data_IF_794274258385
#
_entry.id   IF_794274258385
#
_cell.length_a   1.000
_cell.length_b   1.000
_cell.length_c   1.000
_cell.angle_alpha   90.00
_cell.angle_beta   90.00
_cell.angle_gamma   90.00
#
_symmetry.space_group_name_H-M   'P 1'
#
loop_
_entity.id
_entity.type
_entity.pdbx_description
1 polymer ?
#
# COMPACT_ATOMS: atom_id res chain seq x y z
N UNK A 1 -5.21 1.11 14.23
CA UNK A 1 -4.41 0.13 14.87
C UNK A 1 -5.34 -1.32 14.18
N UNK A 2 -6.63 -1.09 14.05
CA UNK A 2 -7.04 -2.33 13.79
C UNK A 2 -6.79 -2.96 12.12
N UNK A 3 -6.70 -1.90 11.72
CA UNK A 3 -6.44 -2.16 9.67
C UNK A 3 -4.79 -2.75 9.88
N UNK A 4 -3.72 -2.41 10.67
CA UNK A 4 -2.81 -2.24 10.62
C UNK A 4 -2.64 -4.06 11.26
N UNK A 5 -2.90 -4.48 11.98
CA UNK A 5 -3.42 -5.82 12.41
C UNK A 5 -3.84 -6.93 11.86
N UNK A 6 -5.28 -6.10 11.22
CA UNK A 6 -5.32 -7.06 10.03
C UNK A 6 -4.44 -7.47 8.91
N UNK A 7 -3.70 -6.43 8.58
CA UNK A 7 -2.34 -6.79 7.79
C UNK A 7 -1.40 -7.44 7.90
N UNK A 8 -0.87 -7.34 9.46
CA UNK A 8 -0.11 -8.03 10.06
C UNK A 8 -0.98 -9.60 10.11
N UNK A 9 -1.81 -10.06 10.02
CA UNK A 9 -2.54 -11.57 10.25
C UNK A 9 -2.40 -11.79 8.94
N UNK A 10 -2.49 -11.27 7.42
CA UNK A 10 -2.42 -11.84 6.44
C UNK A 10 -1.24 -12.17 6.13
N UNK A 11 -0.28 -11.30 6.15
CA UNK A 11 1.38 -11.42 6.44
C UNK A 11 1.51 -13.04 7.00
N UNK A 12 1.35 -12.84 8.14
CA UNK A 12 1.69 -14.25 9.07
C UNK A 12 1.19 -15.29 8.27
N UNK A 13 -0.45 -15.09 7.62
CA UNK A 13 -1.00 -16.14 7.56
C UNK A 13 -0.16 -16.92 5.76
N UNK A 14 0.61 -15.70 4.94
CA UNK A 14 0.85 -15.97 3.63
C UNK A 14 2.54 -16.69 4.21
N UNK A 15 3.27 -16.45 5.17
CA UNK A 15 4.24 -17.21 5.93
C UNK A 15 3.69 -18.75 6.30
N UNK A 16 3.07 -18.64 6.97
CA UNK A 16 2.55 -20.05 7.72
C UNK A 16 1.99 -20.83 6.99
N UNK A 17 1.44 -20.93 5.40
CA UNK A 17 0.77 -21.39 4.62
C UNK A 17 2.11 -21.88 3.84
N UNK A 18 2.83 -21.15 3.86
CA UNK A 18 4.07 -21.37 2.61
C UNK A 18 3.52 -20.67 1.19
N UNK A 19 2.47 -19.79 0.89
CA UNK A 19 1.79 -19.22 0.00
C UNK A 19 3.08 -18.45 -0.87
N UNK A 20 3.46 -18.29 -2.42
CA UNK A 20 4.21 -17.97 -2.95
C UNK A 20 4.26 -16.27 -3.13
N UNK A 21 2.85 -15.93 -2.92
CA UNK A 21 2.18 -14.82 -2.70
C UNK A 21 0.65 -14.69 -2.61
N UNK A 22 0.47 -13.35 -2.32
CA UNK A 22 -1.21 -13.46 -1.95
C UNK A 22 -1.54 -11.86 -2.27
N UNK A 23 -2.86 -11.96 -2.76
CA UNK A 23 -3.29 -10.55 -3.28
C UNK A 23 -4.54 -10.48 -2.45
N UNK A 24 -4.23 -9.23 -1.46
CA UNK A 24 -5.06 -8.57 -0.54
C UNK A 24 -5.78 -7.63 -0.78
N UNK A 25 -7.12 -7.37 -0.30
CA UNK A 25 -7.88 -6.44 -0.99
C UNK A 25 -8.81 -5.90 0.15
N UNK A 26 -8.90 -4.75 0.39
CA UNK A 26 -9.87 -4.37 1.48
C UNK A 26 -11.41 -4.29 1.12
N UNK A 27 -12.26 -4.64 2.20
CA UNK A 27 -13.73 -4.54 2.24
C UNK A 27 -14.56 -3.24 1.25
N UNK A 28 -13.86 -2.17 1.07
CA UNK A 28 -14.38 -1.22 0.22
C UNK A 28 -13.80 -0.95 -1.00
N UNK A 29 -13.17 -1.50 -1.37
CA UNK A 29 -12.65 -1.77 -3.34
C UNK A 29 -13.62 -2.64 -4.11
N UNK A 30 -13.56 -1.66 -4.94
CA UNK A 30 -14.53 -1.78 -6.34
C UNK A 30 -13.67 -1.97 -7.57
N UNK A 31 -14.11 -3.25 -8.35
CA UNK A 31 -13.08 -3.74 -8.94
C UNK A 31 -13.90 -3.76 -10.74
N UNK A 32 -12.87 -3.04 -11.16
CA UNK A 32 -13.48 -3.40 -12.70
C UNK A 32 -12.75 -4.36 -13.49
N UNK A 33 -13.57 -5.28 -13.92
CA UNK A 33 -12.85 -6.36 -14.65
C UNK A 33 -11.77 -6.22 -15.55
N UNK A 34 -12.50 -5.52 -16.59
CA UNK A 34 -11.32 -5.30 -17.63
C UNK A 34 -10.05 -4.75 -17.80
N UNK A 35 -10.24 -3.85 -16.47
CA UNK A 35 -8.74 -3.14 -16.35
C UNK A 35 -7.80 -4.01 -15.27
N UNK A 36 -8.66 -4.69 -14.34
CA UNK A 36 -8.00 -5.24 -13.14
C UNK A 36 -7.28 -6.97 -13.93
N UNK A 37 -8.04 -7.31 -14.72
CA UNK A 37 -7.15 -8.85 -15.21
C UNK A 37 -6.33 -8.64 -15.86
N UNK A 38 -5.99 -8.00 -17.33
CA UNK A 38 -4.33 -7.22 -17.12
C UNK A 38 -3.45 -7.20 -16.05
N UNK A 39 -3.72 -6.27 -15.30
CA UNK A 39 -3.07 -5.63 -14.09
C UNK A 39 -2.89 -6.90 -13.31
N UNK A 40 -3.72 -7.73 -12.73
CA UNK A 40 -3.57 -9.06 -12.13
C UNK A 40 -2.24 -9.79 -12.48
N UNK A 41 -2.78 -9.99 -13.79
CA UNK A 41 -1.24 -10.91 -14.84
C UNK A 41 -0.08 -10.50 -14.72
N UNK A 42 0.16 -9.44 -15.01
CA UNK A 42 1.34 -8.73 -14.94
C UNK A 42 1.83 -8.66 -13.40
N UNK A 43 1.19 -8.58 -12.50
CA UNK A 43 1.63 -7.98 -10.66
C UNK A 43 2.19 -9.77 -10.89
N UNK A 44 1.12 -11.07 -10.74
CA UNK A 44 1.60 -12.17 -11.10
C UNK A 44 2.58 -12.65 -11.21
N UNK A 45 3.02 -12.15 -12.43
CA UNK A 45 3.82 -12.73 -13.47
C UNK A 45 5.38 -11.96 -12.98
N UNK A 46 5.60 -11.08 -11.82
CA UNK A 46 6.51 -10.34 -11.55
C UNK A 46 6.64 -10.12 -9.84
N UNK A 47 5.79 -10.41 -9.36
CA UNK A 47 5.76 -10.58 -7.86
C UNK A 47 7.33 -10.84 -7.07
N UNK A 48 7.54 -11.64 -7.62
CA UNK A 48 8.99 -12.15 -6.59
C UNK A 48 10.11 -11.40 -7.11
N UNK A 49 9.92 -10.43 -7.91
CA UNK A 49 10.82 -9.34 -8.34
C UNK A 49 10.63 -8.10 -7.20
N UNK A 50 9.11 -8.06 -7.34
CA UNK A 50 8.91 -6.71 -6.82
C UNK A 50 8.47 -7.09 -5.23
N UNK A 51 8.26 -7.92 -4.83
CA UNK A 51 7.80 -8.49 -3.43
C UNK A 51 6.59 -7.69 -3.50
N UNK A 52 6.20 -6.77 -3.26
CA UNK A 52 5.22 -5.46 -2.90
C UNK A 52 4.75 -4.80 -4.60
N UNK A 53 3.22 -5.14 -4.78
CA UNK A 53 2.87 -4.09 -5.86
C UNK A 53 1.33 -3.74 -5.20
N UNK A 54 1.36 -2.71 -5.32
CA UNK A 54 -0.01 -1.79 -5.14
C UNK A 54 -1.20 -1.73 -6.48
N UNK A 55 -2.28 -2.13 -6.08
CA UNK A 55 -3.17 -1.78 -6.91
C UNK A 55 -3.67 -0.64 -6.53
N UNK A 56 -3.45 0.56 -6.65
CA UNK A 56 -3.48 2.10 -6.46
C UNK A 56 -5.00 2.62 -7.45
N UNK A 57 -6.06 3.03 -6.07
CA UNK A 57 -7.50 3.68 -6.75
C UNK A 57 -6.81 5.16 -7.34
N UNK A 58 -5.71 5.41 -7.54
CA UNK A 58 -5.57 7.31 -8.25
C UNK A 58 -4.15 6.85 -8.92
N UNK A 59 -3.90 7.40 -10.19
CA UNK A 59 -2.71 7.60 -10.83
C UNK A 59 -1.15 7.53 -9.83
N UNK A 60 -0.26 6.98 -10.20
CA UNK A 60 1.26 7.24 -9.90
C UNK A 60 1.73 8.66 -10.20
N UNK A 61 2.27 9.23 -9.38
CA UNK A 61 3.40 10.22 -9.73
C UNK A 61 3.57 10.51 -11.02
N UNK A 62 3.90 11.72 -11.81
CA UNK A 62 4.14 12.03 -13.13
C UNK A 62 6.43 11.25 -13.10
N UNK A 63 6.28 11.50 -11.78
CA UNK A 63 8.14 11.19 -11.96
C UNK A 63 8.07 9.60 -11.28
N UNK A 64 7.17 9.07 -11.47
CA UNK A 64 7.53 7.80 -11.00
C UNK A 64 8.01 6.65 -12.09
N UNK A 65 9.29 6.09 -11.49
CA UNK A 65 10.15 5.46 -13.12
C UNK A 65 9.41 4.46 -13.53
N UNK A 66 8.94 4.02 -14.86
CA UNK A 66 8.50 2.93 -15.59
C UNK A 66 9.57 1.68 -15.20
N UNK A 67 9.16 0.59 -14.55
CA UNK A 67 10.19 -0.76 -14.27
C UNK A 67 9.66 -1.89 -15.55
N UNK A 68 8.45 -1.71 -16.22
CA UNK A 68 7.70 -2.37 -16.69
C UNK A 68 6.72 -2.15 -17.88
N UNK A 69 6.76 -2.25 -19.05
CA UNK A 69 5.31 -1.63 -19.74
C UNK A 69 4.76 -3.39 -20.75
N UNK A 70 3.60 -3.43 -20.18
CA UNK A 70 2.91 -4.69 -21.37
C UNK A 70 1.58 -4.03 -21.68
N UNK A 71 1.35 -3.94 -22.85
CA UNK A 71 0.34 -2.84 -23.65
C UNK A 71 -0.27 -1.80 -23.10
N UNK A 72 -1.07 -1.98 -22.24
CA UNK A 72 -2.00 -0.48 -21.86
C UNK A 72 -1.31 -0.85 -20.20
N UNK A 73 -0.95 -1.47 -19.61
CA UNK A 73 -0.79 -2.16 -18.00
C UNK A 73 1.03 -1.70 -18.20
N UNK A 74 1.27 -0.88 -16.95
CA UNK A 74 2.53 -0.45 -16.45
C UNK A 74 2.86 -1.06 -14.67
N UNK A 75 3.91 -1.83 -14.58
CA UNK A 75 4.92 -1.21 -13.61
C UNK A 75 5.58 -0.19 -13.03
N UNK A 76 5.35 0.56 -11.92
CA UNK A 76 5.89 1.64 -11.69
C UNK A 76 7.11 1.85 -10.01
N UNK A 77 7.44 2.35 -9.99
CA UNK A 77 7.86 2.71 -9.17
C UNK A 77 8.03 4.10 -8.42
N UNK A 78 7.25 4.55 -7.29
CA UNK A 78 7.35 5.64 -6.98
C UNK A 78 7.90 6.04 -6.37
N UNK A 79 9.20 7.29 -6.22
CA UNK A 79 10.35 7.97 -5.54
C UNK A 79 9.71 7.49 -4.04
N UNK A 80 7.98 8.17 -3.69
CA UNK A 80 7.43 8.12 -1.99
C UNK A 80 6.64 6.42 -2.58
N UNK A 81 6.64 5.89 -1.73
CA UNK A 81 5.57 4.88 -1.95
C UNK A 81 4.10 5.48 -1.76
N UNK A 82 2.97 4.99 -2.55
CA UNK A 82 1.85 5.87 -2.51
C UNK A 82 0.75 5.43 -0.89
N UNK A 83 0.05 6.17 -0.50
CA UNK A 83 -0.59 5.63 0.24
C UNK A 83 -1.73 5.25 0.21
N UNK A 84 -2.71 4.61 0.71
CA UNK A 84 -3.41 3.74 0.74
C UNK A 84 -3.19 2.23 0.54
N UNK A 85 -4.03 1.25 1.19
CA UNK A 85 -3.41 -0.24 0.65
C UNK A 85 -4.53 -0.91 0.47
N UNK A 86 -5.71 -0.43 0.00
CA UNK A 86 -6.78 -0.91 -0.64
C UNK A 86 -6.47 -1.78 -1.31
N UNK A 87 -5.80 -2.47 -2.38
CA UNK A 87 -5.26 -3.42 -2.42
C UNK A 87 -3.97 -3.74 -2.59
N UNK A 88 -2.84 -4.65 -2.70
CA UNK A 88 -1.61 -5.31 -2.85
C UNK A 88 -1.75 -6.49 -3.58
N UNK A 89 -0.69 -6.79 -3.77
CA UNK A 89 0.08 -8.24 -3.63
C UNK A 89 1.29 -8.55 -3.09
N UNK A 90 1.43 -9.15 -2.73
CA UNK A 90 2.56 -9.74 -1.60
C UNK A 90 2.97 -10.68 -1.72
N UNK A 91 4.55 -11.28 -2.02
CA UNK A 91 5.16 -12.31 -2.01
C UNK A 91 5.56 -13.05 -0.39
N UNK A 92 5.78 -13.76 -0.27
CA UNK A 92 6.21 -14.68 0.86
C UNK A 92 7.18 -14.06 1.73
N UNK A 93 8.39 -13.84 0.93
CA UNK A 93 9.79 -12.64 1.38
C UNK A 93 9.50 -11.68 1.49
N UNK A 94 8.66 -10.58 1.20
CA UNK A 94 8.00 -9.64 1.55
C UNK A 94 7.02 -9.66 2.62
N UNK A 95 6.32 -10.43 2.72
CA UNK A 95 5.50 -10.82 4.09
C UNK A 95 6.10 -11.02 5.09
N UNK A 96 7.86 -11.81 4.84
CA UNK A 96 7.76 -11.83 6.19
C UNK A 96 9.16 -11.19 6.41
N UNK A 97 9.28 -10.07 5.32
CA UNK A 97 10.46 -9.02 5.71
C UNK A 97 9.42 -7.71 6.61
N UNK A 98 8.46 -7.26 5.72
CA UNK A 98 7.11 -6.68 6.76
C UNK A 98 6.94 -7.13 8.44
N UNK A 99 6.76 -8.72 8.32
CA UNK A 99 6.39 -8.87 9.33
C UNK A 99 7.62 -8.88 10.99
N UNK A 100 8.64 -9.20 10.48
CA UNK A 100 9.86 -8.99 10.85
C UNK A 100 10.15 -7.26 11.93
N UNK A 101 9.88 -6.07 10.62
CA UNK A 101 9.91 -4.81 10.90
C UNK A 101 8.54 -4.68 11.63
N UNK A 102 7.97 -4.95 11.42
CA UNK A 102 6.48 -4.17 12.45
C UNK A 102 6.58 -4.93 13.30
N UNK A 103 6.96 -4.70 14.40
CA UNK A 103 7.09 -5.05 15.59
C UNK A 103 6.26 -3.82 16.65
N UNK A 104 6.84 -2.67 16.39
CA UNK A 104 5.33 -0.96 16.92
C UNK A 104 4.58 -0.82 16.00
N UNK A 105 2.95 -1.05 16.53
CA UNK A 105 1.64 -0.49 15.63
C UNK A 105 1.84 0.88 16.43
N UNK A 106 2.36 1.99 15.87
CA UNK A 106 2.41 3.09 15.86
C UNK A 106 1.97 4.05 15.19
N UNK A 107 1.28 3.58 13.98
CA UNK A 107 1.05 4.38 12.50
C UNK A 107 -0.12 3.72 11.58
N UNK A 108 -0.44 4.19 10.67
CA UNK A 108 -1.23 3.53 10.23
C UNK A 108 -0.55 2.65 9.15
N UNK A 109 -1.03 1.55 8.82
CA UNK A 109 0.11 0.37 7.27
C UNK A 109 0.71 1.05 6.27
N UNK A 110 -0.44 1.65 5.94
CA UNK A 110 -0.03 2.43 4.63
C UNK A 110 1.42 3.26 5.04
N UNK A 111 1.38 4.42 5.82
CA UNK A 111 2.17 4.91 6.62
C UNK A 111 3.92 4.27 6.88
N UNK A 112 3.64 2.73 7.63
CA UNK A 112 4.50 1.74 7.88
C UNK A 112 5.14 1.83 6.49
N UNK A 113 4.54 0.80 5.55
CA UNK A 113 4.93 0.74 4.47
C UNK A 113 5.46 2.08 3.42
N UNK A 114 5.69 3.09 3.63
CA UNK A 114 6.79 3.98 3.27
C UNK A 114 7.80 4.15 3.64
N UNK A 115 8.13 3.70 4.81
CA UNK A 115 9.69 3.84 5.26
C UNK A 115 10.09 2.27 4.55
N UNK A 116 10.18 2.52 3.42
CA UNK A 116 11.23 1.63 2.67
C UNK A 116 12.88 1.67 3.74
N UNK A 117 13.49 2.65 3.90
CA UNK A 117 14.38 2.04 5.06
C UNK A 117 14.78 1.11 6.27
N UNK A 118 13.45 1.57 6.41
CA UNK A 118 12.76 0.52 8.37
C UNK A 118 12.30 -1.02 7.31
N UNK A 119 11.58 -1.07 6.56
CA UNK A 119 10.88 -1.88 6.12
C UNK A 119 12.10 -3.06 5.09
N UNK A 120 12.55 -2.45 4.67
CA UNK A 120 13.98 -3.08 3.39
C UNK A 120 13.01 -3.28 2.33
N UNK A 121 11.61 -2.79 2.06
CA UNK A 121 11.08 -3.32 1.19
C UNK A 121 10.55 -2.18 0.41
N UNK A 122 11.18 -2.43 -1.02
CA UNK A 122 10.00 -1.01 -2.27
C UNK A 122 8.71 -1.51 -2.25
N UNK A 123 8.10 -0.79 -2.97
CA UNK A 123 6.98 -0.58 -3.31
C UNK A 123 6.61 -0.54 -4.25
N UNK A 124 6.05 -1.58 -5.62
CA UNK A 124 5.35 -0.94 -6.81
C UNK A 124 4.38 -0.72 -7.31
N UNK A 125 3.73 -0.34 -7.84
CA UNK A 125 2.44 -0.02 -8.29
C UNK A 125 2.22 -0.49 -9.73
N UNK A 126 1.45 -0.87 -9.97
CA UNK A 126 0.55 -1.38 -11.54
C UNK A 126 -0.40 -0.27 -11.62
N UNK A 127 -0.02 0.29 -13.09
CA UNK A 127 -1.36 1.36 -13.50
C UNK A 127 -1.47 1.29 -15.06
N UNK A 128 -2.71 0.77 -15.13
CA UNK A 128 -3.93 1.00 -14.54
C UNK A 128 -4.51 0.29 -13.56
N UNK A 129 -4.60 0.01 -12.58
CA UNK A 129 -5.06 -1.19 -11.80
C UNK A 129 -6.45 -2.41 -11.30
N UNK A 130 -7.17 -1.01 -12.31
CA UNK A 130 -8.72 -1.65 -12.06
C UNK A 130 -9.88 -1.40 -10.68
N UNK A 131 -8.72 -1.35 -9.88
CA UNK A 131 -9.26 -0.57 -8.27
C UNK A 131 -9.26 0.41 -8.10
N UNK A 132 -10.72 1.08 -7.37
CA UNK A 132 -11.51 2.21 -7.01
C UNK A 132 -11.84 1.75 -5.49
N UNK A 133 -12.02 2.76 -4.82
CA UNK A 133 -13.02 2.52 -3.94
C UNK A 133 -14.08 3.13 -3.61
N UNK A 134 -15.10 2.39 -2.65
CA UNK A 134 -16.52 2.90 -2.54
C UNK A 134 -16.71 4.37 -2.41
N UNK A 135 -16.00 4.62 -1.99
CA UNK A 135 -16.04 6.10 -0.72
C UNK A 135 -15.99 6.94 -2.24
N UNK A 136 -15.17 6.60 -3.02
CA UNK A 136 -14.80 7.54 -3.99
C UNK A 136 -16.32 7.60 -5.32
N UNK A 137 -17.81 6.41 -5.23
CA UNK A 137 -18.39 6.62 -5.69
C UNK A 137 -19.49 7.59 -4.55
N UNK A 138 -19.50 7.14 -3.58
CA UNK A 138 -20.46 7.67 -2.17
C UNK A 138 -20.33 9.62 -1.69
N UNK A 139 -19.22 9.82 -1.64
CA UNK A 139 -18.71 11.26 -1.77
C UNK A 139 -18.34 11.52 -0.50
N UNK A 140 -18.23 10.52 0.63
CA UNK A 140 -17.61 10.85 2.00
C UNK A 140 -17.50 9.36 2.54
N UNK A 141 -16.17 9.59 3.56
CA UNK A 141 -16.29 8.46 4.75
C UNK A 141 -16.97 8.77 5.49
N UNK A 142 -17.47 7.96 6.09
CA UNK A 142 -18.38 7.47 7.73
C UNK A 142 -17.53 7.87 9.08
N UNK A 143 -16.55 8.39 8.53
CA UNK A 143 -15.44 8.71 9.77
C UNK A 143 -15.98 10.19 10.44
N UNK A 144 -17.14 9.83 11.96
CA UNK A 144 -17.36 11.57 12.20
C UNK A 144 -16.26 12.10 12.89
N UNK A 145 -16.55 12.82 12.39
CA UNK A 145 -15.45 14.53 12.90
C UNK A 145 -15.96 14.73 14.28
N UNK A 146 -15.17 14.32 14.99
CA UNK A 146 -14.68 14.48 16.79
C UNK A 146 -14.75 15.87 16.33
N UNK A 147 -14.74 17.12 16.97
CA UNK A 147 -13.82 17.92 17.13
C UNK A 147 -13.10 17.67 18.08
N UNK A 148 -11.91 18.33 17.97
CA UNK A 148 -10.40 18.01 18.34
C UNK A 148 -10.08 18.93 19.42
N UNK A 149 -9.11 19.43 19.94
CA UNK A 149 -8.78 20.18 20.98
C UNK A 149 -7.48 21.43 20.11
N UNK A 150 -6.80 22.32 20.21
CA UNK A 150 -6.14 22.97 19.52
C UNK A 150 -4.08 22.52 19.82
N UNK A 151 -4.20 21.65 21.01
CA UNK A 151 -3.26 20.94 21.31
C UNK A 151 -3.15 19.54 20.60
N UNK A 152 -4.57 18.77 20.23
CA UNK A 152 -4.08 17.44 19.47
C UNK A 152 -3.63 18.21 17.91
N UNK A 153 -4.09 19.40 17.86
CA UNK A 153 -3.98 19.62 16.50
C UNK A 153 -2.39 19.81 16.06
N UNK A 154 -1.82 20.70 16.68
CA UNK A 154 -0.47 21.26 17.26
C UNK A 154 0.57 19.69 17.13
N UNK A 155 -0.23 18.73 17.99
CA UNK A 155 0.93 17.65 18.56
C UNK A 155 0.77 16.89 17.29
N UNK A 156 0.01 16.28 16.25
CA UNK A 156 -0.59 16.04 14.93
C UNK A 156 0.39 16.88 14.02
N UNK A 157 0.57 17.36 13.90
CA UNK A 157 1.02 18.59 12.88
C UNK A 157 2.58 17.97 13.32
N UNK A 158 3.01 18.05 14.20
CA UNK A 158 4.44 17.57 14.82
C UNK A 158 4.77 16.29 14.12
N UNK A 159 3.46 15.81 14.47
CA UNK A 159 4.19 14.23 14.29
C UNK A 159 3.93 13.85 12.35
N UNK A 160 3.12 14.25 11.84
CA UNK A 160 3.15 14.67 10.38
C UNK A 160 4.57 15.11 9.77
N UNK A 161 5.27 15.87 10.24
CA UNK A 161 6.38 17.17 10.23
C UNK A 161 7.35 15.68 9.93
N UNK A 162 7.61 15.59 11.22
CA UNK A 162 8.63 14.16 11.68
C UNK A 162 8.26 13.19 11.19
N UNK A 163 7.47 12.74 10.39
CA UNK A 163 6.78 11.43 9.54
C UNK A 163 6.86 12.07 8.05
N UNK A 164 6.83 13.26 7.83
CA UNK A 164 7.66 13.75 5.99
C UNK A 164 8.46 13.69 6.34
N UNK A 165 9.62 14.40 7.03
CA UNK A 165 10.89 14.41 7.08
C UNK A 165 11.35 12.32 7.14
N UNK A 166 11.07 11.59 8.14
CA UNK A 166 11.17 10.38 7.67
C UNK A 166 11.38 10.03 6.34
N UNK A 167 9.85 9.74 6.09
CA UNK A 167 9.85 9.35 4.28
C UNK A 167 11.04 10.15 3.32
N UNK A 168 10.64 11.06 3.49
CA UNK A 168 11.91 11.94 2.51
C UNK A 168 13.40 10.98 3.07
N UNK A 169 13.84 10.78 3.83
CA UNK A 169 14.45 10.26 4.13
C UNK A 169 15.15 9.03 3.50
N UNK A 170 14.40 7.70 3.64
CA UNK A 170 14.02 7.01 3.51
C UNK A 170 13.66 6.63 1.73
N UNK A 171 13.23 7.66 0.83
CA UNK A 171 13.30 7.87 -0.54
C UNK A 171 14.83 8.33 -0.96
#
# INVERSE_FOLDING_TARGET
IACYKSHRAVWQKIVDEELDAAFIVEDDAVIDPQAFGPALDIARAHIEEFGVIQFQTRPAPNNATVFLHDGLVQILGPRITMLRTTAAMISKSAAARLLATSTLLDRPVDSFMQLTNVTGQPVAVVEPSGISEVSDHIGGTTIQQREKSTAERISREFHRARYRWAVRRAS
#
